data_IF_595056725672
#
_entry.id   IF_595056725672
#
_cell.length_a   1.000
_cell.length_b   1.000
_cell.length_c   1.000
_cell.angle_alpha   90.00
_cell.angle_beta   90.00
_cell.angle_gamma   90.00
#
_symmetry.space_group_name_H-M   'P 1'
#
loop_
_entity.id
_entity.type
_entity.pdbx_description
1 polymer ?
#
# COMPACT_ATOMS: atom_id res chain seq x y z
N UNK A 1 -13.55 -6.21 9.05
CA UNK A 1 -12.44 -7.14 7.99
C UNK A 1 -13.29 -8.93 8.02
N UNK A 2 -12.84 -9.59 9.50
CA UNK A 2 -13.06 -10.77 8.90
C UNK A 2 -14.20 -11.24 8.32
N UNK A 3 -15.31 -11.12 8.55
CA UNK A 3 -16.42 -11.40 7.50
C UNK A 3 -16.64 -10.85 6.62
N UNK A 4 -15.88 -10.09 6.20
CA UNK A 4 -15.71 -9.49 4.54
C UNK A 4 -14.80 -10.86 3.73
N UNK A 5 -13.73 -10.96 4.56
CA UNK A 5 -12.65 -12.14 4.30
C UNK A 5 -13.17 -13.08 4.21
N UNK A 6 -14.50 -13.82 5.27
CA UNK A 6 -14.82 -15.05 5.15
C UNK A 6 -15.91 -15.41 4.05
N UNK A 7 -16.89 -14.08 3.72
CA UNK A 7 -17.71 -14.34 2.70
C UNK A 7 -17.09 -14.01 1.76
N UNK A 8 -16.01 -13.32 1.48
CA UNK A 8 -15.09 -13.88 -0.03
C UNK A 8 -14.68 -15.02 -0.35
N UNK A 9 -14.64 -15.73 0.69
CA UNK A 9 -14.14 -17.26 0.98
C UNK A 9 -15.08 -18.07 0.39
N UNK A 10 -15.91 -17.92 1.31
CA UNK A 10 -17.46 -18.89 0.89
C UNK A 10 -17.79 -18.45 -0.70
N UNK A 11 -17.81 -17.32 -1.21
CA UNK A 11 -18.38 -17.15 -2.12
C UNK A 11 -17.56 -17.67 -3.30
N UNK A 12 -16.30 -17.75 -3.09
CA UNK A 12 -15.21 -18.19 -3.96
C UNK A 12 -15.20 -19.57 -4.29
N UNK A 13 -15.53 -20.28 -3.06
CA UNK A 13 -16.25 -21.74 -2.50
C UNK A 13 -17.21 -22.23 -3.81
N UNK A 14 -18.15 -21.19 -3.08
CA UNK A 14 -19.65 -21.50 -4.01
C UNK A 14 -19.37 -21.58 -5.64
N UNK A 15 -18.60 -20.57 -5.88
CA UNK A 15 -18.05 -20.09 -7.47
C UNK A 15 -17.65 -21.53 -7.66
N UNK A 16 -17.08 -21.87 -6.92
CA UNK A 16 -15.89 -22.91 -7.91
C UNK A 16 -16.77 -24.31 -7.86
N UNK A 17 -17.79 -24.58 -7.25
CA UNK A 17 -18.39 -25.76 -7.12
C UNK A 17 -19.25 -25.78 -7.87
N UNK A 18 -20.35 -24.47 -8.38
CA UNK A 18 -21.31 -24.61 -8.92
C UNK A 18 -20.71 -24.35 -10.48
N UNK A 19 -19.81 -22.84 -10.63
CA UNK A 19 -19.31 -23.09 -12.44
C UNK A 19 -18.19 -23.43 -12.53
N UNK A 20 -18.10 -24.23 -13.64
CA UNK A 20 -17.28 -24.54 -14.08
C UNK A 20 -16.08 -23.99 -14.56
N UNK A 21 -16.62 -23.22 -15.09
CA UNK A 21 -15.74 -21.74 -16.14
C UNK A 21 -14.71 -21.22 -14.94
N UNK A 22 -15.57 -21.46 -14.00
CA UNK A 22 -15.06 -20.01 -12.46
C UNK A 22 -13.11 -20.42 -12.58
N UNK A 23 -12.50 -19.46 -13.17
CA UNK A 23 -10.85 -19.60 -13.18
C UNK A 23 -10.51 -20.82 -13.54
N UNK A 24 -10.95 -21.48 -14.74
CA UNK A 24 -10.40 -22.33 -15.32
C UNK A 24 -9.61 -22.41 -16.88
N UNK A 25 -8.55 -21.92 -15.87
CA UNK A 25 -7.37 -21.18 -16.94
C UNK A 25 -6.26 -21.89 -17.13
N UNK A 26 -5.84 -23.02 -16.45
CA UNK A 26 -4.89 -23.12 -15.78
C UNK A 26 -4.33 -24.61 -16.08
N UNK A 27 -3.44 -24.93 -16.51
CA UNK A 27 -2.83 -26.27 -16.97
C UNK A 27 -2.07 -26.87 -15.88
N UNK A 28 -2.72 -28.05 -15.64
CA UNK A 28 -2.64 -28.85 -14.25
C UNK A 28 -1.67 -29.67 -14.29
N UNK A 29 -1.05 -30.56 -14.20
CA UNK A 29 -0.21 -32.06 -14.60
C UNK A 29 -1.68 -32.63 -14.79
N UNK A 30 -2.54 -32.80 -13.96
CA UNK A 30 -3.61 -33.89 -14.37
C UNK A 30 -4.11 -33.45 -16.15
N UNK A 31 -4.15 -32.04 -16.53
CA UNK A 31 -4.32 -32.09 -17.48
C UNK A 31 -3.47 -32.68 -18.65
N UNK A 32 -2.32 -32.68 -18.23
CA UNK A 32 -0.91 -32.90 -19.37
C UNK A 32 -0.93 -34.70 -18.99
N UNK A 33 -1.62 -35.20 -18.21
CA UNK A 33 -1.59 -36.60 -17.80
C UNK A 33 -3.28 -37.13 -18.51
N UNK A 34 -4.17 -36.03 -19.15
CA UNK A 34 -4.98 -36.92 -20.06
C UNK A 34 -4.37 -36.65 -21.42
N UNK A 35 -3.41 -35.56 -21.95
CA UNK A 35 -2.88 -35.35 -23.06
C UNK A 35 -1.98 -36.89 -23.65
N UNK A 36 -1.28 -37.33 -22.31
CA UNK A 36 -0.46 -38.27 -22.53
C UNK A 36 -1.56 -39.71 -22.77
N UNK A 37 -2.41 -39.80 -22.28
CA UNK A 37 -3.20 -41.35 -22.07
C UNK A 37 -3.89 -40.91 -23.56
N UNK A 38 -4.37 -39.56 -23.99
CA UNK A 38 -5.06 -39.68 -25.64
C UNK A 38 -3.79 -39.57 -27.08
N UNK A 39 -2.70 -39.76 -25.96
CA UNK A 39 -1.51 -40.07 -27.14
C UNK A 39 -0.84 -41.51 -27.15
N UNK A 40 -1.37 -41.94 -25.87
CA UNK A 40 -0.75 -43.57 -26.18
C UNK A 40 -2.03 -44.31 -26.65
N UNK A 41 -3.18 -43.58 -27.40
CA UNK A 41 -4.32 -44.63 -27.52
C UNK A 41 -4.31 -43.77 -29.12
N UNK A 42 -3.13 -43.16 -29.47
CA UNK A 42 -3.19 -42.64 -30.90
C UNK A 42 -4.54 -42.01 -31.23
N UNK A 43 -4.88 -41.22 -30.21
CA UNK A 43 -6.05 -40.07 -30.40
C UNK A 43 -5.58 -38.76 -30.56
N UNK A 44 -6.33 -38.40 -30.95
CA UNK A 44 -5.65 -36.26 -31.40
C UNK A 44 -5.61 -35.99 -29.61
N UNK A 45 -4.16 -35.52 -29.42
CA UNK A 45 -4.03 -34.90 -28.58
C UNK A 45 -3.73 -33.27 -28.53
N UNK A 46 -3.49 -32.21 -27.68
CA UNK A 46 -2.83 -31.04 -27.59
C UNK A 46 -1.81 -30.99 -27.89
N UNK A 47 -0.29 -31.10 -26.69
CA UNK A 47 0.64 -31.35 -26.68
C UNK A 47 1.12 -31.29 -28.65
N UNK A 48 2.10 -29.87 -28.80
CA UNK A 48 2.11 -29.25 -28.07
C UNK A 48 1.32 -27.81 -28.46
N UNK A 49 0.77 -27.02 -27.92
CA UNK A 49 -0.34 -25.94 -27.31
C UNK A 49 0.76 -24.76 -28.29
N UNK A 50 -0.17 -24.34 -29.39
CA UNK A 50 0.53 -23.16 -29.77
C UNK A 50 0.87 -21.99 -28.98
N UNK A 51 1.36 -20.96 -29.48
CA UNK A 51 1.46 -19.15 -28.39
C UNK A 51 0.49 -19.23 -28.85
N UNK A 52 -0.20 -19.13 -30.00
CA UNK A 52 -1.64 -18.44 -30.49
C UNK A 52 -3.07 -19.36 -29.37
N UNK A 53 -2.72 -20.63 -29.30
CA UNK A 53 -3.75 -21.18 -28.67
C UNK A 53 -3.66 -20.56 -26.76
N UNK A 54 -2.28 -20.43 -26.88
CA UNK A 54 -2.55 -19.85 -25.30
C UNK A 54 -2.96 -18.77 -24.75
N UNK A 55 -2.53 -18.28 -25.55
CA UNK A 55 -3.01 -16.33 -25.72
C UNK A 55 -4.76 -16.26 -26.16
N UNK A 56 -4.86 -16.67 -27.12
CA UNK A 56 -6.68 -16.49 -27.19
C UNK A 56 -7.63 -17.44 -26.22
N UNK A 57 -6.81 -18.35 -25.64
CA UNK A 57 -8.09 -18.99 -24.45
C UNK A 57 -7.56 -18.36 -23.21
N UNK A 58 -6.13 -17.65 -23.19
CA UNK A 58 -5.59 -17.13 -21.98
C UNK A 58 -5.06 -18.27 -20.79
N UNK A 59 -4.61 -18.97 -21.56
CA UNK A 59 -4.04 -20.63 -20.53
C UNK A 59 -2.65 -20.54 -19.54
N UNK A 60 -2.56 -20.41 -18.72
CA UNK A 60 -1.79 -20.01 -17.59
C UNK A 60 -1.34 -21.29 -16.92
N UNK A 61 -0.46 -21.32 -16.21
CA UNK A 61 0.43 -22.37 -15.78
C UNK A 61 -0.53 -22.14 -14.01
N UNK A 62 -0.31 -22.80 -13.30
CA UNK A 62 -1.03 -22.60 -11.63
C UNK A 62 -0.56 -21.58 -11.29
N UNK A 63 1.45 -21.82 -11.40
CA UNK A 63 2.70 -20.56 -10.76
C UNK A 63 3.03 -20.31 -11.79
N UNK A 64 2.42 -19.29 -12.38
CA UNK A 64 2.87 -17.87 -13.80
C UNK A 64 2.40 -17.10 -12.70
N UNK A 65 3.14 -15.72 -13.27
CA UNK A 65 3.16 -14.65 -12.87
C UNK A 65 1.72 -14.42 -12.55
N UNK A 66 1.29 -13.18 -12.11
CA UNK A 66 -0.05 -12.41 -12.15
C UNK A 66 -0.30 -11.91 -13.27
N UNK A 67 -1.47 -12.21 -13.68
CA UNK A 67 -1.92 -11.49 -14.50
C UNK A 67 -2.72 -9.88 -14.54
N UNK A 68 -2.81 -8.94 -15.45
CA UNK A 68 -2.73 -7.24 -15.59
C UNK A 68 -4.24 -7.79 -14.76
N UNK A 69 -5.48 -8.51 -14.92
CA UNK A 69 -6.47 -8.32 -14.29
C UNK A 69 -6.03 -8.71 -12.84
N UNK A 70 -5.15 -9.55 -12.54
CA UNK A 70 -5.07 -10.15 -10.62
C UNK A 70 -4.22 -8.55 -10.30
N UNK A 71 -3.47 -8.08 -11.23
CA UNK A 71 -2.70 -6.87 -10.28
C UNK A 71 -3.81 -5.65 -10.74
N UNK A 72 -4.56 -5.46 -10.82
CA UNK A 72 -5.58 -4.95 -10.52
C UNK A 72 -6.67 -4.84 -9.82
N UNK A 73 -7.01 -5.86 -9.66
CA UNK A 73 -7.81 -5.99 -8.40
C UNK A 73 -6.81 -6.14 -6.64
N UNK A 74 -5.51 -5.93 -6.94
CA UNK A 74 -4.92 -5.81 -5.65
C UNK A 74 -4.55 -3.90 -5.48
N UNK A 75 -5.34 -3.55 -6.32
CA UNK A 75 -5.17 -1.92 -6.36
C UNK A 75 -6.25 -1.12 -5.15
N UNK A 76 -7.29 -1.82 -5.02
CA UNK A 76 -8.23 -1.15 -3.82
C UNK A 76 -8.13 -1.68 -2.85
N UNK A 77 -7.13 -2.83 -2.57
CA UNK A 77 -7.02 -2.99 -1.19
C UNK A 77 -5.56 -2.01 -0.38
N UNK A 78 -4.70 -2.05 -1.96
CA UNK A 78 -3.72 -1.13 -1.77
C UNK A 78 -3.97 0.51 -1.27
N UNK A 79 -4.74 1.10 -2.28
CA UNK A 79 -5.44 2.55 -1.83
C UNK A 79 -5.93 2.24 -0.27
N UNK A 80 -7.17 1.23 0.09
CA UNK A 80 -7.39 1.64 1.36
C UNK A 80 -6.33 1.62 2.73
N UNK A 81 -5.44 0.75 2.50
CA UNK A 81 -4.34 0.61 3.13
C UNK A 81 -3.50 2.27 3.25
N UNK A 82 -3.10 2.61 1.66
CA UNK A 82 -2.61 3.98 1.90
C UNK A 82 -3.59 5.38 2.71
N UNK A 83 -4.57 4.91 2.51
CA UNK A 83 -5.47 6.44 3.04
C UNK A 83 -5.32 5.56 4.34
N UNK A 84 -5.38 4.57 5.19
CA UNK A 84 -4.91 3.88 6.65
C UNK A 84 -3.47 4.77 7.08
N UNK A 85 -2.20 4.50 5.95
CA UNK A 85 -0.96 5.10 6.52
C UNK A 85 -1.34 6.20 6.78
N UNK A 86 -1.81 6.86 5.60
CA UNK A 86 -1.88 8.59 5.89
C UNK A 86 -2.30 9.21 7.12
N UNK A 87 -3.77 8.50 7.03
CA UNK A 87 -4.48 9.28 8.21
C UNK A 87 -3.78 8.66 9.64
N UNK A 88 -3.30 7.70 10.06
CA UNK A 88 -2.38 7.39 10.81
C UNK A 88 -0.82 8.67 11.40
N UNK A 89 -0.36 8.65 10.26
CA UNK A 89 0.99 9.75 10.25
C UNK A 89 0.10 10.97 10.50
N UNK A 90 -1.07 11.43 9.68
CA UNK A 90 -1.80 12.67 10.45
C UNK A 90 -1.90 12.75 11.48
N UNK A 91 -2.47 11.38 12.47
CA UNK A 91 -2.82 11.52 13.86
C UNK A 91 -1.15 12.03 14.60
N UNK A 92 -0.09 10.99 14.73
CA UNK A 92 0.94 11.37 14.54
C UNK A 92 1.39 12.67 15.19
N UNK A 93 1.19 13.14 13.43
CA UNK A 93 1.71 15.03 14.08
C UNK A 93 1.30 15.60 14.46
N UNK A 94 -0.46 15.61 14.26
CA UNK A 94 -1.08 16.14 15.52
C UNK A 94 -1.11 16.12 16.80
N UNK A 95 -0.83 14.69 17.48
CA UNK A 95 -0.25 14.25 18.80
C UNK A 95 1.06 14.93 18.82
N UNK A 96 1.69 15.16 18.14
CA UNK A 96 3.34 15.75 18.33
C UNK A 96 3.21 17.51 18.41
N UNK A 97 2.14 18.08 17.97
CA UNK A 97 2.23 19.90 17.29
C UNK A 97 1.56 19.95 19.25
N UNK A 98 0.97 18.87 19.64
CA UNK A 98 0.14 19.32 21.08
C UNK A 98 1.03 19.09 21.59
N UNK A 99 1.50 17.95 21.77
CA UNK A 99 2.61 17.59 22.61
C UNK A 99 3.57 19.07 22.89
N UNK A 100 4.05 19.64 21.99
CA UNK A 100 4.89 20.71 21.89
C UNK A 100 3.85 21.93 22.32
N UNK A 101 2.91 22.42 21.83
CA UNK A 101 2.39 23.34 22.23
C UNK A 101 2.02 23.94 24.09
N UNK A 102 1.70 22.10 24.25
CA UNK A 102 1.32 22.19 25.73
C UNK A 102 2.66 21.91 26.49
N UNK A 103 4.02 22.00 25.94
CA UNK A 103 5.55 22.06 26.86
C UNK A 103 5.55 23.68 26.73
N UNK A 104 5.77 24.26 25.78
CA UNK A 104 6.01 25.87 25.06
C UNK A 104 5.00 26.51 26.74
N UNK A 105 3.50 26.30 26.40
CA UNK A 105 2.51 26.71 27.65
C UNK A 105 3.11 26.49 29.14
N UNK A 106 3.74 25.31 28.84
CA UNK A 106 3.93 24.91 30.44
C UNK A 106 5.24 25.71 30.80
N UNK A 107 6.31 26.15 30.18
CA UNK A 107 7.64 26.58 30.09
C UNK A 107 7.15 28.20 30.52
N UNK A 108 6.44 28.61 29.64
CA UNK A 108 6.13 30.11 30.08
C UNK A 108 4.81 30.28 31.12
N UNK A 109 4.20 29.43 31.69
CA UNK A 109 3.82 29.89 32.93
C UNK A 109 4.64 29.84 34.15
N UNK A 110 5.44 28.33 34.25
CA UNK A 110 6.56 28.42 35.15
C UNK A 110 7.27 29.50 34.77
N UNK A 111 7.77 30.17 33.95
CA UNK A 111 8.58 31.47 33.59
C UNK A 111 8.04 33.01 34.16
N UNK A 112 6.69 32.91 34.17
CA UNK A 112 6.05 34.58 34.38
C UNK A 112 5.91 34.20 35.96
N UNK A 113 5.35 32.92 36.73
CA UNK A 113 5.26 32.68 37.59
C UNK A 113 6.76 33.36 38.90
N UNK A 114 7.50 33.28 38.27
CA UNK A 114 8.69 33.77 38.65
C UNK A 114 8.98 35.15 39.00
N UNK A 115 8.50 35.39 37.46
CA UNK A 115 8.72 36.98 37.40
C UNK A 115 7.87 37.41 37.85
N UNK A 116 6.96 37.66 38.10
CA UNK A 116 5.75 39.10 38.68
C UNK A 116 4.52 38.86 39.52
N UNK A 117 5.08 39.06 41.04
CA UNK A 117 3.86 39.21 41.66
C UNK A 117 4.46 39.87 43.05
N UNK A 118 4.10 41.69 42.71
CA UNK A 118 4.00 42.35 43.40
C UNK A 118 2.83 42.78 43.10
N UNK A 119 1.87 42.40 44.13
CA UNK A 119 0.42 42.94 44.33
C UNK A 119 0.27 43.74 45.34
N UNK A 120 0.02 45.13 45.05
CA UNK A 120 -0.13 46.02 46.07
C UNK A 120 -1.74 46.13 46.32
N UNK A 121 -2.00 45.63 47.56
CA UNK A 121 -3.74 45.58 48.28
C UNK A 121 -3.67 47.11 48.54
N UNK A 122 -4.68 48.06 48.29
CA UNK A 122 -5.56 49.03 49.00
C UNK A 122 -6.93 49.00 49.11
N UNK A 123 -6.58 48.60 50.91
CA UNK A 123 -7.98 48.43 51.41
C UNK A 123 -8.63 49.97 51.68
N UNK A 124 -9.71 50.83 51.13
CA UNK A 124 -10.20 51.88 52.12
C UNK A 124 -11.58 51.46 52.55
N UNK A 125 -11.74 51.15 54.21
CA UNK A 125 -12.83 50.97 55.02
C UNK A 125 -13.42 52.34 55.14
N UNK A 126 -14.73 52.07 54.64
CA UNK A 126 -15.86 53.09 54.72
C UNK A 126 -17.00 52.77 56.07
N UNK A 127 -16.90 53.62 57.01
CA UNK A 127 -18.03 53.19 58.54
C UNK A 127 -17.56 54.30 59.49
N UNK A 128 -18.46 53.99 60.12
CA UNK A 128 -18.43 55.18 61.15
C UNK A 128 -18.78 54.29 62.81
N UNK A 129 -18.32 54.08 63.55
CA UNK A 129 -18.30 53.47 64.86
C UNK A 129 -16.73 52.60 65.56
N UNK A 130 -16.79 52.60 66.86
CA UNK A 130 -15.48 51.98 67.57
C UNK A 130 -15.01 51.14 66.71
N UNK A 131 -15.66 49.58 66.19
CA UNK A 131 -14.71 48.73 65.10
C UNK A 131 -14.19 49.38 63.88
N UNK A 132 -14.82 50.37 63.19
CA UNK A 132 -14.56 51.14 61.93
C UNK A 132 -13.32 51.70 62.40
N UNK A 133 -13.42 52.71 63.29
CA UNK A 133 -12.16 53.08 63.84
C UNK A 133 -11.28 52.38 64.17
N UNK A 134 -10.95 51.45 65.12
CA UNK A 134 -10.17 50.74 65.26
C UNK A 134 -9.13 49.80 64.11
N UNK A 135 -10.21 49.86 62.84
CA UNK A 135 -9.80 49.33 61.86
C UNK A 135 -9.19 50.31 60.66
N UNK A 136 -9.93 51.71 60.51
CA UNK A 136 -9.07 52.48 59.93
C UNK A 136 -7.69 53.13 60.50
N UNK A 137 -7.66 53.08 62.20
CA UNK A 137 -6.28 52.86 62.80
C UNK A 137 -5.43 51.93 62.45
N UNK A 138 -5.73 50.68 62.40
CA UNK A 138 -5.22 49.79 62.32
C UNK A 138 -4.58 50.13 60.80
N UNK A 139 -5.29 50.39 59.83
CA UNK A 139 -4.55 50.48 58.20
C UNK A 139 -4.33 51.56 58.31
N UNK A 140 -4.48 53.17 58.96
CA UNK A 140 -3.76 54.59 58.78
C UNK A 140 -2.39 54.65 59.54
N UNK A 141 -2.59 53.35 60.95
CA UNK A 141 -0.87 53.62 61.07
C UNK A 141 -0.48 53.30 59.80
N UNK A 142 0.73 54.24 59.58
CA UNK A 142 1.30 54.31 58.29
C UNK A 142 2.23 52.95 57.92
N UNK A 143 1.35 51.76 57.27
CA UNK A 143 1.42 50.65 56.56
C UNK A 143 1.70 50.80 55.31
N UNK A 144 2.72 51.48 55.26
CA UNK A 144 3.76 51.38 54.38
C UNK A 144 4.78 50.32 54.59
N UNK A 145 4.19 49.24 55.11
CA UNK A 145 5.23 48.10 55.02
C UNK A 145 5.27 47.35 54.04
N UNK A 146 6.07 47.79 52.96
CA UNK A 146 6.91 46.56 52.36
C UNK A 146 7.47 45.61 53.87
N UNK A 147 6.30 44.26 53.38
CA UNK A 147 6.96 43.47 54.47
C UNK A 147 8.21 42.95 54.01
N UNK A 148 9.35 43.55 54.15
CA UNK A 148 10.63 42.88 54.24
C UNK A 148 10.88 42.18 55.23
N UNK A 149 10.17 40.69 54.41
CA UNK A 149 10.56 39.30 55.38
C UNK A 149 12.10 39.07 55.42
N UNK A 150 13.37 40.01 56.39
CA UNK A 150 14.45 39.30 56.38
C UNK A 150 14.67 38.24 56.73
N UNK A 151 14.54 37.55 55.81
CA UNK A 151 15.43 36.34 56.49
C UNK A 151 16.82 36.35 56.26
N UNK A 152 17.84 36.41 57.66
CA UNK A 152 18.98 37.04 57.65
C UNK A 152 19.97 36.10 57.17
N UNK A 153 20.47 36.48 55.92
CA UNK A 153 21.03 36.34 55.21
C UNK A 153 22.82 36.68 55.28
N UNK A 154 22.73 37.53 56.42
CA UNK A 154 24.24 37.45 56.76
C UNK A 154 25.23 36.62 56.43
N UNK A 155 25.19 35.41 55.71
CA UNK A 155 26.32 34.75 55.36
C UNK A 155 26.41 34.22 53.28
N UNK A 156 25.65 35.25 53.04
CA UNK A 156 25.21 35.26 51.76
C UNK A 156 25.46 36.02 50.72
N UNK A 157 26.03 37.67 51.58
CA UNK A 157 26.12 38.73 50.28
C UNK A 157 27.96 38.97 50.54
N UNK A 158 28.14 37.83 49.10
CA UNK A 158 29.63 37.91 48.43
C UNK A 158 29.41 39.63 48.13
N UNK A 159 30.29 40.56 47.99
CA UNK A 159 30.84 41.87 47.04
C UNK A 159 31.29 41.39 45.88
N UNK A 160 30.46 42.22 44.60
CA UNK A 160 31.12 41.81 43.80
C UNK A 160 32.19 42.45 42.96
N UNK A 161 33.32 41.68 42.60
CA UNK A 161 34.44 42.31 42.10
C UNK A 161 34.45 42.48 40.83
N UNK A 162 34.96 43.56 40.02
CA UNK A 162 35.08 44.04 38.88
C UNK A 162 35.37 42.47 37.82
N UNK A 163 35.00 42.97 36.66
CA UNK A 163 35.19 41.80 35.43
C UNK A 163 36.24 41.91 35.13
N UNK A 164 37.41 41.33 34.65
CA UNK A 164 38.79 40.96 34.20
C UNK A 164 38.02 40.47 32.64
N UNK A 165 38.00 41.59 31.53
CA UNK A 165 37.52 40.93 30.25
C UNK A 165 38.28 40.35 29.46
N UNK A 166 38.99 39.50 29.94
CA UNK A 166 40.42 39.22 28.94
C UNK A 166 39.37 37.18 29.60
N UNK A 167 39.36 37.29 31.19
CA UNK A 167 39.26 36.02 31.46
C UNK A 167 37.20 36.24 31.12
N UNK A 168 36.69 36.94 31.18
CA UNK A 168 35.45 36.88 30.77
C UNK A 168 34.76 36.35 29.50
N UNK A 169 36.13 36.53 28.33
CA UNK A 169 35.61 36.75 26.89
C UNK A 169 36.10 35.11 26.77
N UNK A 170 37.36 34.59 27.50
CA UNK A 170 37.31 33.08 27.42
C UNK A 170 36.55 31.98 27.85
N UNK A 171 35.54 32.33 29.21
CA UNK A 171 35.27 31.88 30.05
C UNK A 171 33.72 31.96 29.49
N UNK A 172 33.02 32.85 29.08
CA UNK A 172 31.87 33.26 28.35
C UNK A 172 32.00 32.13 26.86
N UNK A 173 32.51 32.97 26.31
CA UNK A 173 32.73 32.06 24.94
C UNK A 173 32.87 31.00 24.06
N UNK A 174 33.62 30.11 25.25
CA UNK A 174 34.10 28.41 25.00
C UNK A 174 32.67 27.88 25.27
N UNK A 175 31.89 28.42 26.36
CA UNK A 175 30.60 27.75 26.41
C UNK A 175 29.18 27.89 25.25
N UNK A 176 29.53 29.00 24.97
CA UNK A 176 28.55 29.43 24.32
C UNK A 176 28.76 28.87 22.77
N UNK A 177 30.00 28.59 22.24
CA UNK A 177 30.31 28.21 21.18
C UNK A 177 30.23 26.16 21.43
N UNK A 178 30.67 26.20 22.74
CA UNK A 178 30.23 24.57 22.86
C UNK A 178 28.46 24.14 23.21
N UNK A 179 27.71 25.12 23.08
CA UNK A 179 26.16 24.92 23.20
C UNK A 179 26.28 25.13 22.01
N UNK A 180 26.59 26.05 21.55
CA UNK A 180 25.95 25.93 19.53
C UNK A 180 26.49 24.98 19.01
N UNK A 181 27.95 24.30 19.15
CA UNK A 181 28.02 23.04 18.23
C UNK A 181 27.29 21.67 18.91
N UNK A 182 26.93 21.70 20.22
CA UNK A 182 26.06 20.51 20.25
C UNK A 182 24.99 20.53 20.31
N UNK A 183 24.19 22.14 19.91
CA UNK A 183 22.79 22.16 19.17
C UNK A 183 23.10 21.74 17.86
N UNK A 184 24.11 22.17 16.89
CA UNK A 184 23.42 21.69 15.78
C UNK A 184 23.83 20.23 15.62
N UNK A 185 24.91 19.15 16.10
CA UNK A 185 24.84 18.23 16.12
C UNK A 185 23.78 17.40 16.51
N UNK A 186 23.08 17.67 17.75
CA UNK A 186 21.93 17.81 18.12
C UNK A 186 20.49 17.45 17.01
N UNK A 187 20.46 18.38 16.37
CA UNK A 187 19.68 18.61 15.23
C UNK A 187 20.22 18.02 14.32
N UNK A 188 21.37 18.20 13.97
CA UNK A 188 21.85 16.76 12.67
C UNK A 188 21.73 15.47 12.88
N UNK A 189 22.05 14.94 14.61
CA UNK A 189 21.57 13.95 14.85
C UNK A 189 20.50 13.30 14.90
N UNK A 190 19.23 14.05 14.89
CA UNK A 190 17.64 14.20 15.22
C UNK A 190 17.22 13.98 13.54
N UNK A 191 17.83 14.87 12.72
CA UNK A 191 17.44 14.62 11.72
C UNK A 191 18.07 13.43 10.99
N UNK A 192 18.89 12.64 11.40
CA UNK A 192 19.80 11.50 10.56
C UNK A 192 18.52 10.19 11.21
N UNK A 193 18.71 10.63 12.77
CA UNK A 193 17.93 9.53 13.16
C UNK A 193 16.66 9.22 12.78
N UNK A 194 15.79 10.35 12.51
CA UNK A 194 14.33 10.56 12.32
C UNK A 194 14.33 10.14 10.59
N UNK A 195 15.07 10.29 10.03
CA UNK A 195 15.30 10.11 8.30
C UNK A 195 15.41 8.45 8.43
N UNK A 196 16.48 7.74 9.40
CA UNK A 196 16.77 6.84 9.13
C UNK A 196 15.68 5.55 9.74
N UNK A 197 14.99 6.31 10.50
CA UNK A 197 13.38 6.09 10.98
C UNK A 197 12.29 5.86 9.96
N UNK A 198 12.05 6.72 9.76
CA UNK A 198 11.33 7.24 7.92
C UNK A 198 11.81 5.75 7.12
N UNK A 199 12.89 6.30 6.72
CA UNK A 199 13.72 5.19 5.92
C UNK A 199 13.22 3.63 6.21
N UNK A 200 13.58 3.42 7.39
CA UNK A 200 13.42 1.95 8.03
C UNK A 200 11.81 1.60 7.99
N UNK A 201 10.98 2.44 8.38
CA UNK A 201 9.30 2.00 8.22
C UNK A 201 9.00 2.02 6.84
N UNK A 202 9.67 2.93 6.20
CA UNK A 202 9.36 3.07 4.53
C UNK A 202 9.68 1.39 4.24
N UNK A 203 10.68 1.39 4.21
CA UNK A 203 10.89 -0.27 3.51
C UNK A 203 10.36 -1.27 4.12
N UNK A 204 10.18 -1.46 5.52
CA UNK A 204 9.51 -2.58 6.24
C UNK A 204 7.93 -2.51 5.95
N UNK A 205 6.98 -1.81 5.43
CA UNK A 205 5.84 -1.00 5.21
C UNK A 205 6.13 -1.32 3.55
N UNK A 206 7.06 -1.29 3.10
CA UNK A 206 7.24 -1.34 1.50
C UNK A 206 7.26 -2.90 1.73
N UNK A 207 8.37 -3.54 2.42
CA UNK A 207 8.40 -5.15 2.11
C UNK A 207 7.26 -5.95 2.75
N UNK A 208 6.74 -5.49 3.69
CA UNK A 208 5.30 -6.19 4.48
C UNK A 208 3.58 -5.63 3.10
N UNK A 209 3.92 -4.85 2.36
CA UNK A 209 3.03 -4.81 0.92
C UNK A 209 3.67 -5.41 0.31
N UNK A 210 4.73 -5.58 -0.45
CA UNK A 210 5.50 -6.39 -1.26
C UNK A 210 4.94 -7.62 -1.02
N UNK A 211 5.19 -8.19 0.11
CA UNK A 211 4.79 -9.34 0.71
C UNK A 211 3.19 -9.62 0.49
N UNK A 212 2.65 -8.69 0.86
CA UNK A 212 0.63 -9.10 1.39
C UNK A 212 0.42 -8.83 -0.28
N UNK A 213 1.05 -8.40 -1.51
CA UNK A 213 0.58 -8.59 -2.76
C UNK A 213 0.84 -9.38 -3.46
N UNK A 214 1.99 -10.36 -3.23
CA UNK A 214 3.00 -11.24 -4.02
C UNK A 214 2.46 -12.86 -3.29
N UNK A 215 2.31 -12.70 -1.56
CA UNK A 215 2.27 -13.69 -0.88
C UNK A 215 0.47 -13.84 -1.18
N UNK A 216 -0.76 -12.38 -1.14
CA UNK A 216 -1.86 -12.67 -1.00
C UNK A 216 -2.29 -13.02 -2.59
N UNK A 217 -1.39 -13.07 -3.52
CA UNK A 217 -1.71 -13.98 -4.75
C UNK A 217 -0.97 -15.45 -4.55
N UNK A 218 -0.23 -15.70 -4.49
CA UNK A 218 0.51 -17.34 -4.35
C UNK A 218 -0.54 -17.98 -3.27
N UNK A 219 -0.98 -17.61 -2.11
CA UNK A 219 -2.25 -17.43 -1.54
C UNK A 219 -3.12 -18.13 -1.83
N UNK A 220 -3.58 -17.03 -2.82
CA UNK A 220 -5.07 -17.19 -3.39
C UNK A 220 -5.15 -18.42 -4.43
N UNK A 221 -3.82 -18.87 -5.30
CA UNK A 221 -3.83 -19.50 -6.39
C UNK A 221 -3.28 -21.10 -5.34
N UNK A 222 -2.55 -20.93 -4.46
CA UNK A 222 -2.24 -22.44 -3.66
C UNK A 222 -3.62 -22.78 -3.01
N UNK A 223 -4.48 -21.85 -2.25
CA UNK A 223 -5.81 -22.12 -2.02
C UNK A 223 -6.90 -22.76 -2.43
N UNK A 224 -6.65 -21.99 -4.16
CA UNK A 224 -7.85 -22.83 -4.97
C UNK A 224 -6.86 -24.43 -5.35
N UNK A 225 -5.36 -24.21 -5.36
CA UNK A 225 -5.35 -25.89 -5.85
C UNK A 225 -4.78 -26.50 -4.99
N UNK A 226 -4.50 -25.93 -4.04
CA UNK A 226 -4.27 -27.43 -2.75
C UNK A 226 -5.15 -27.51 -1.45
N UNK A 227 -5.62 -26.98 -1.40
CA UNK A 227 -6.82 -26.32 -0.39
C UNK A 227 -7.77 -27.02 -1.12
N UNK A 228 -8.70 -26.62 -2.18
CA UNK A 228 -9.86 -27.19 -2.61
C UNK A 228 -10.03 -27.63 -3.70
N UNK A 229 -8.31 -27.72 -4.34
CA UNK A 229 -8.60 -28.63 -5.63
C UNK A 229 -8.58 -30.36 -4.73
N UNK A 230 -7.97 -30.06 -3.90
CA UNK A 230 -7.79 -31.48 -2.94
C UNK A 230 -8.90 -31.97 -1.88
N UNK A 231 -9.43 -31.18 -1.28
CA UNK A 231 -10.82 -31.10 -0.87
C UNK A 231 -12.14 -31.91 -1.72
N UNK A 232 -12.04 -30.64 -2.73
CA UNK A 232 -12.87 -31.34 -3.89
C UNK A 232 -12.22 -31.93 -4.98
N UNK A 233 -11.55 -32.68 -4.69
CA UNK A 233 -10.96 -33.55 -6.11
C UNK A 233 -11.60 -34.21 -6.85
N UNK A 234 -13.23 -34.73 -7.00
CA UNK A 234 -13.72 -35.03 -7.75
C UNK A 234 -14.49 -34.11 -9.09
N UNK A 235 -14.62 -32.62 -8.41
CA UNK A 235 -14.67 -31.50 -8.89
C UNK A 235 -13.68 -30.89 -10.12
N UNK A 236 -12.31 -30.88 -8.98
CA UNK A 236 -11.69 -30.15 -9.77
C UNK A 236 -10.98 -31.38 -11.16
N UNK A 237 -10.66 -32.42 -11.11
CA UNK A 237 -11.04 -32.95 -12.12
C UNK A 237 -11.63 -33.16 -13.36
N UNK A 238 -13.08 -33.28 -12.90
CA UNK A 238 -14.39 -32.64 -13.98
C UNK A 238 -13.82 -31.03 -14.27
N UNK A 239 -13.38 -30.31 -14.07
CA UNK A 239 -13.17 -28.91 -14.44
C UNK A 239 -11.86 -29.05 -15.74
N UNK A 240 -10.92 -29.61 -14.94
CA UNK A 240 -10.11 -29.86 -16.33
C UNK A 240 -10.27 -31.08 -16.56
N UNK A 241 -11.21 -31.82 -16.85
CA UNK A 241 -11.48 -32.90 -18.10
C UNK A 241 -12.78 -31.56 -19.53
N UNK A 242 -13.16 -31.07 -18.46
CA UNK A 242 -13.77 -29.97 -19.34
C UNK A 242 -13.06 -29.00 -20.07
N UNK A 243 -11.93 -28.26 -19.44
CA UNK A 243 -11.12 -27.40 -20.06
C UNK A 243 -10.31 -28.31 -21.18
N UNK A 244 -9.87 -29.39 -20.89
CA UNK A 244 -9.27 -30.24 -21.83
C UNK A 244 -10.03 -30.18 -23.04
N UNK A 245 -11.61 -30.46 -23.08
CA UNK A 245 -12.29 -30.87 -23.83
C UNK A 245 -12.91 -29.75 -24.75
N UNK A 246 -13.13 -28.90 -24.06
CA UNK A 246 -12.99 -27.41 -24.71
C UNK A 246 -11.79 -26.97 -25.95
N UNK A 247 -10.84 -27.07 -25.44
CA UNK A 247 -9.49 -26.96 -26.03
C UNK A 247 -9.24 -27.90 -27.06
N UNK A 248 -9.67 -29.10 -27.05
CA UNK A 248 -10.06 -30.13 -27.73
C UNK A 248 -11.21 -29.72 -29.10
N UNK A 249 -12.27 -29.52 -28.83
CA UNK A 249 -13.19 -29.48 -29.89
C UNK A 249 -12.97 -27.71 -30.59
N UNK A 250 -12.33 -26.78 -30.23
CA UNK A 250 -11.88 -25.43 -30.56
C UNK A 250 -10.98 -26.20 -31.47
N UNK A 251 -9.30 -26.89 -31.20
CA UNK A 251 -8.31 -27.51 -32.26
C UNK A 251 -9.24 -28.56 -33.05
N UNK A 252 -10.08 -29.41 -33.21
CA UNK A 252 -10.69 -29.68 -33.71
C UNK A 252 -11.44 -29.37 -35.29
N UNK A 253 -12.13 -28.09 -34.63
CA UNK A 253 -13.24 -27.06 -35.53
C UNK A 253 -12.15 -26.57 -36.61
N UNK A 254 -11.12 -25.72 -35.96
CA UNK A 254 -10.17 -24.85 -36.68
C UNK A 254 -9.02 -25.81 -37.76
N UNK A 255 -9.20 -27.42 -37.62
CA UNK A 255 -8.43 -28.39 -38.26
C UNK A 255 -9.90 -28.59 -39.39
N UNK A 256 -10.71 -28.75 -39.38
CA UNK A 256 -12.38 -29.07 -39.81
C UNK A 256 -12.43 -27.81 -40.84
N UNK A 257 -12.11 -26.93 -40.27
CA UNK A 257 -12.39 -25.27 -41.40
C UNK A 257 -11.37 -25.55 -42.41
N UNK A 258 -9.65 -25.71 -41.73
CA UNK A 258 -8.99 -25.31 -42.33
C UNK A 258 -8.85 -26.17 -43.77
N UNK A 259 -9.31 -27.67 -43.63
CA UNK A 259 -9.45 -28.38 -44.29
C UNK A 259 -10.52 -28.42 -45.33
N UNK A 260 -11.40 -27.70 -45.01
CA UNK A 260 -12.46 -27.15 -45.77
C UNK A 260 -12.04 -26.31 -46.93
N UNK A 261 -11.24 -24.94 -46.11
CA UNK A 261 -10.75 -23.92 -47.32
C UNK A 261 -9.67 -24.52 -48.20
N UNK A 262 -8.88 -25.59 -47.65
CA UNK A 262 -7.95 -26.34 -48.93
C UNK A 262 -8.59 -26.59 -50.19
N UNK A 263 -9.93 -27.32 -49.70
CA UNK A 263 -10.97 -28.40 -50.53
C UNK A 263 -11.62 -27.12 -51.97
N UNK A 264 -11.93 -26.64 -50.98
CA UNK A 264 -12.58 -25.42 -51.75
C UNK A 264 -11.64 -24.55 -52.95
N UNK A 265 -10.68 -23.94 -52.71
CA UNK A 265 -9.18 -23.81 -53.21
C UNK A 265 -9.02 -24.32 -54.34
N UNK A 266 -8.57 -25.43 -54.30
CA UNK A 266 -8.21 -26.60 -55.03
C UNK A 266 -9.84 -26.80 -55.57
N UNK A 267 -11.02 -27.40 -55.35
CA UNK A 267 -12.30 -27.13 -56.30
C UNK A 267 -11.81 -25.93 -57.15
N UNK A 268 -12.02 -24.96 -56.25
CA UNK A 268 -11.61 -23.68 -57.18
C UNK A 268 -10.59 -23.11 -58.33
N UNK A 269 -9.83 -24.04 -58.15
CA UNK A 269 -8.43 -24.27 -59.32
C UNK A 269 -8.12 -24.93 -60.65
N UNK A 270 -9.73 -26.04 -60.06
CA UNK A 270 -10.02 -26.89 -61.22
C UNK A 270 -10.74 -26.75 -62.17
N UNK A 271 -11.20 -25.72 -61.60
CA UNK A 271 -12.88 -24.81 -62.37
C UNK A 271 -12.11 -24.02 -63.16
N UNK A 272 -11.53 -23.28 -62.68
CA UNK A 272 -10.35 -22.46 -63.74
C UNK A 272 -9.82 -22.68 -64.60
N UNK A 273 -9.30 -23.99 -63.98
CA UNK A 273 -8.20 -24.93 -65.25
C UNK A 273 -9.23 -25.21 -66.66
N UNK A 274 -10.44 -26.01 -66.27
CA UNK A 274 -11.03 -26.32 -66.97
C UNK A 274 -11.89 -25.08 -67.77
N UNK A 275 -12.28 -24.40 -67.40
CA UNK A 275 -12.38 -22.99 -67.98
C UNK A 275 -12.13 -22.46 -68.88
N UNK A 276 -10.31 -22.14 -68.46
CA UNK A 276 -9.42 -21.68 -69.54
C UNK A 276 -9.37 -23.08 -70.67
N UNK A 277 -9.31 -24.29 -70.19
CA UNK A 277 -8.95 -25.01 -71.32
C UNK A 277 -10.31 -25.33 -72.77
N UNK A 278 -11.37 -24.81 -71.79
CA UNK A 278 -13.00 -24.72 -72.74
C UNK A 278 -12.26 -23.29 -73.67
N UNK A 279 -12.05 -22.16 -73.05
CA UNK A 279 -11.70 -20.96 -73.81
C UNK A 279 -10.99 -21.19 -75.09
N UNK A 280 -9.66 -21.62 -74.71
CA UNK A 280 -8.57 -22.38 -76.00
C UNK A 280 -9.63 -23.32 -76.99
N UNK A 281 -10.39 -23.93 -76.64
CA UNK A 281 -10.87 -25.01 -77.67
C UNK A 281 -11.94 -24.24 -78.32
N UNK A 282 -12.90 -23.30 -78.11
CA UNK A 282 -13.81 -22.30 -78.29
C UNK A 282 -13.17 -21.28 -78.94
N UNK A 283 -11.42 -20.50 -79.05
CA UNK A 283 -11.05 -19.82 -79.92
C UNK A 283 -9.79 -20.71 -80.98
N UNK A 284 -10.25 -22.03 -80.80
CA UNK A 284 -9.66 -22.25 -82.23
C UNK A 284 -10.88 -22.69 -83.07
N UNK A 285 -11.96 -23.15 -82.05
CA UNK A 285 -13.08 -23.60 -83.13
C UNK A 285 -13.70 -21.96 -83.81
N UNK A 286 -13.44 -21.07 -83.24
CA UNK A 286 -13.84 -19.53 -84.14
C UNK A 286 -12.93 -19.14 -84.98
N UNK A 287 -11.79 -19.67 -84.99
CA UNK A 287 -10.72 -19.28 -85.62
C UNK A 287 -10.49 -20.34 -86.97
N UNK A 288 -11.20 -21.34 -87.25
CA UNK A 288 -11.53 -21.66 -87.84
C UNK A 288 -13.06 -21.90 -88.77
N UNK A 289 -13.71 -21.14 -88.14
CA UNK A 289 -15.34 -20.56 -89.00
C UNK A 289 -14.97 -19.44 -89.86
N UNK A 290 -14.04 -18.11 -89.32
CA UNK A 290 -13.51 -17.31 -90.20
C UNK A 290 -12.58 -17.51 -91.55
N UNK A 291 -12.17 -18.23 -91.68
CA UNK A 291 -11.41 -18.68 -93.08
C UNK A 291 -12.43 -19.24 -94.44
#
# INVERSE_FOLDING_TARGET
>A
MIYTLFRDSVNTIQKYLNDINFKNIFLTNYFWHIDEKRRAKNEIFLNPLSKAEKQTNGLLKPFSPPTRDEIHECWLPLARFAIILVTSIAAIVVEYTLYHLIKNVTLFDVGDIKDDLQQEFNFKVNGTGFIAELIQDLLNFEYKKKINISISTEKCIQLPLEPDWQHSLHYISLPLVMMFLLQVRYICIYLTIFLRIIQRFYILILREFSFKVIFGFIIRRATLFYIIGNVFRKRSKARTIDLYNRLLLVRINGRRIARARIRFQVHRHHLLQNSFKQRRHNCFDFSFNNI
#
